data_IF_383930268833
#
_entry.id   IF_383930268833
#
_cell.length_a   1.000
_cell.length_b   1.000
_cell.length_c   1.000
_cell.angle_alpha   90.00
_cell.angle_beta   90.00
_cell.angle_gamma   90.00
#
_symmetry.space_group_name_H-M   'P 1'
#
loop_
_entity.id
_entity.type
_entity.pdbx_description
1 polymer ?
#
# COMPACT_ATOMS: atom_id res chain seq x y z
N UNK A 1 -8.84 0.36 -2.85
CA UNK A 1 -8.49 -1.34 -2.80
C UNK A 1 -9.27 -1.21 -1.80
N UNK A 2 -9.11 -0.97 -0.10
CA UNK A 2 -10.22 -1.44 0.94
C UNK A 2 -12.15 -1.45 0.91
N UNK A 3 -12.11 -0.13 0.18
CA UNK A 3 -13.43 0.36 -0.05
C UNK A 3 -13.81 -0.63 -1.53
N UNK A 4 -12.84 -0.94 -2.40
CA UNK A 4 -13.66 -1.49 -3.51
C UNK A 4 -13.99 -2.81 -2.92
N UNK A 5 -12.82 -3.34 -1.89
CA UNK A 5 -13.43 -4.66 -1.29
C UNK A 5 -14.58 -4.73 -0.42
N UNK A 6 -14.99 -3.58 0.24
CA UNK A 6 -16.71 -3.52 1.03
C UNK A 6 -17.89 -3.83 -0.35
N UNK A 7 -17.72 -3.66 -1.65
CA UNK A 7 -18.51 -3.59 -2.60
C UNK A 7 -19.70 -2.81 -2.35
N UNK A 8 -19.12 -1.57 -1.95
CA UNK A 8 -19.93 -0.27 -1.80
C UNK A 8 -19.76 0.37 -2.98
N UNK A 9 -20.94 1.56 -2.59
CA UNK A 9 -20.43 2.76 -4.34
C UNK A 9 -20.04 3.72 -3.42
N UNK A 10 -18.90 4.05 -4.16
CA UNK A 10 -18.22 5.84 -3.59
C UNK A 10 -17.89 6.37 -5.19
N UNK A 11 -17.30 7.84 -4.67
CA UNK A 11 -16.99 8.38 -5.38
C UNK A 11 -15.22 8.46 -5.07
N UNK A 12 -14.68 9.03 -6.07
CA UNK A 12 -13.21 9.53 -5.96
C UNK A 12 -12.50 10.89 -6.50
N UNK A 13 -12.45 11.98 -5.55
CA UNK A 13 -12.01 12.54 -6.16
C UNK A 13 -10.11 13.14 -5.91
N UNK A 14 -10.12 13.13 -7.33
CA UNK A 14 -8.54 12.80 -7.20
C UNK A 14 -7.68 14.49 -7.14
N UNK A 15 -6.93 14.60 -6.01
CA UNK A 15 -6.14 16.37 -5.88
C UNK A 15 -4.62 16.12 -6.74
N UNK A 16 -5.02 16.47 -8.01
CA UNK A 16 -3.57 16.21 -8.69
C UNK A 16 -2.73 17.30 -8.36
N UNK A 17 -1.33 17.39 -8.22
CA UNK A 17 -0.46 17.90 -8.14
C UNK A 17 0.46 18.16 -9.40
N UNK A 18 0.72 19.50 -9.80
CA UNK A 18 1.56 20.11 -11.07
C UNK A 18 2.70 19.62 -10.44
N UNK A 19 3.49 18.66 -11.19
CA UNK A 19 4.89 18.35 -10.96
C UNK A 19 5.67 19.11 -12.56
N UNK A 20 6.55 19.69 -12.05
CA UNK A 20 7.42 20.12 -13.17
C UNK A 20 8.31 19.19 -13.80
N UNK A 21 8.85 19.40 -14.71
CA UNK A 21 9.84 18.31 -15.83
C UNK A 21 10.59 17.74 -14.41
N UNK A 22 10.73 16.67 -14.68
CA UNK A 22 11.59 15.34 -14.00
C UNK A 22 11.02 14.75 -12.83
N UNK A 23 9.70 15.34 -12.98
CA UNK A 23 8.18 14.64 -11.66
C UNK A 23 8.90 15.12 -10.32
N UNK A 24 9.37 16.19 -10.37
CA UNK A 24 10.08 17.07 -8.69
C UNK A 24 8.66 18.03 -8.81
N UNK A 25 8.66 18.67 -7.34
CA UNK A 25 7.60 20.17 -7.47
C UNK A 25 8.56 21.24 -7.00
N UNK A 26 8.01 22.57 -7.63
CA UNK A 26 8.52 23.45 -7.17
C UNK A 26 8.07 24.16 -5.78
N UNK A 27 8.97 24.56 -5.58
CA UNK A 27 8.02 24.80 -3.84
C UNK A 27 7.12 25.49 -4.23
N UNK A 28 6.86 26.31 -4.84
CA UNK A 28 5.22 27.26 -5.42
C UNK A 28 4.00 26.20 -5.51
N UNK A 29 4.40 25.08 -5.96
CA UNK A 29 3.64 24.07 -6.48
C UNK A 29 3.27 23.26 -4.96
N UNK A 30 4.49 22.73 -4.60
CA UNK A 30 4.10 22.36 -3.43
C UNK A 30 3.38 22.94 -2.18
N UNK A 31 3.52 24.27 -2.35
CA UNK A 31 2.67 25.05 -0.94
C UNK A 31 1.16 25.05 -1.58
N UNK A 32 1.11 25.63 -2.67
CA UNK A 32 -0.47 25.15 -3.26
C UNK A 32 -1.03 23.74 -2.99
N UNK A 33 -0.39 22.92 -2.98
CA UNK A 33 -1.11 21.65 -3.02
C UNK A 33 -0.97 21.51 -1.29
N UNK A 34 -0.12 22.14 -0.40
CA UNK A 34 -0.08 21.95 0.61
C UNK A 34 -1.56 23.29 1.18
N UNK A 35 -1.82 24.16 0.98
CA UNK A 35 -2.90 24.60 1.00
C UNK A 35 -4.13 24.01 0.07
N UNK A 36 -3.97 23.38 -0.55
CA UNK A 36 -5.53 22.58 -0.91
C UNK A 36 -5.82 21.39 -0.17
N UNK A 37 -5.08 20.66 -0.01
CA UNK A 37 -4.98 19.51 1.38
C UNK A 37 -5.62 19.80 2.96
N UNK A 38 -4.77 21.24 3.11
CA UNK A 38 -5.99 22.07 3.99
C UNK A 38 -7.21 21.95 4.42
N UNK A 39 -7.68 22.37 3.12
CA UNK A 39 -9.34 22.46 2.84
C UNK A 39 -10.05 21.13 2.97
N UNK A 40 -9.55 19.99 2.69
CA UNK A 40 -9.72 19.07 2.70
C UNK A 40 -9.72 17.68 3.80
N UNK A 41 -8.74 17.97 4.50
CA UNK A 41 -8.09 17.61 5.54
C UNK A 41 -7.45 18.32 6.98
N UNK A 42 -8.00 18.21 8.01
CA UNK A 42 -7.34 18.79 9.27
C UNK A 42 -5.53 18.61 9.24
N UNK A 43 -5.68 17.44 8.73
CA UNK A 43 -3.84 16.97 9.01
C UNK A 43 -3.06 18.00 7.77
N UNK A 44 -3.53 18.01 6.91
CA UNK A 44 -3.09 18.47 5.32
C UNK A 44 -2.48 16.78 4.83
N UNK A 45 -3.49 15.73 4.99
CA UNK A 45 -2.60 14.62 4.26
C UNK A 45 -3.93 13.90 3.83
N UNK A 46 -3.49 12.95 3.12
CA UNK A 46 -4.53 11.86 2.71
C UNK A 46 -4.52 10.34 2.51
N UNK A 47 -4.98 9.93 2.47
CA UNK A 47 -6.38 9.65 1.92
C UNK A 47 -7.74 10.44 2.97
N UNK A 48 -8.71 10.82 2.49
CA UNK A 48 -9.67 10.85 3.79
C UNK A 48 -11.03 10.70 3.18
N UNK A 49 -11.79 10.35 4.30
CA UNK A 49 -12.94 9.53 3.58
C UNK A 49 -14.56 10.79 4.03
N UNK A 50 -14.94 10.92 3.39
CA UNK A 50 -16.31 11.32 3.73
C UNK A 50 -17.29 9.99 3.64
N UNK A 51 -18.33 10.15 4.93
CA UNK A 51 -19.15 9.51 4.68
C UNK A 51 -20.46 10.10 5.75
N UNK A 52 -21.72 10.47 4.69
CA UNK A 52 -22.24 11.54 4.93
C UNK A 52 -21.32 13.15 5.67
N UNK A 53 -22.43 13.28 7.07
CA UNK A 53 -21.99 14.51 7.72
C UNK A 53 -20.31 14.10 8.69
N UNK A 54 -19.66 12.92 8.10
CA UNK A 54 -18.34 12.29 9.07
C UNK A 54 -17.26 12.27 7.63
N UNK A 55 -16.45 13.01 8.64
CA UNK A 55 -14.89 13.55 8.22
C UNK A 55 -13.87 12.24 8.79
N UNK A 56 -13.59 11.44 7.83
CA UNK A 56 -12.52 10.33 8.39
C UNK A 56 -10.95 10.56 7.84
N UNK A 57 -10.30 10.66 8.27
CA UNK A 57 -8.98 10.93 8.00
C UNK A 57 -7.56 9.02 8.54
N UNK A 58 -6.49 9.56 8.42
CA UNK A 58 -5.73 8.51 8.00
C UNK A 58 -6.47 7.28 7.97
N UNK A 59 -5.25 6.53 6.91
CA UNK A 59 -5.71 5.22 6.39
C UNK A 59 -6.09 3.96 7.15
N UNK A 60 -5.39 3.74 8.64
CA UNK A 60 -5.65 2.73 9.02
C UNK A 60 -7.11 3.00 10.13
N UNK A 61 -7.34 4.71 10.45
CA UNK A 61 -8.77 4.62 10.95
C UNK A 61 -9.52 4.60 10.08
N UNK A 62 -9.23 5.23 8.57
CA UNK A 62 -10.55 4.69 7.30
C UNK A 62 -10.80 2.95 7.37
N UNK A 63 -9.71 2.29 7.16
CA UNK A 63 -9.60 0.94 7.13
C UNK A 63 -10.83 0.09 8.60
N UNK A 64 -10.50 0.33 9.64
CA UNK A 64 -11.15 0.48 11.10
C UNK A 64 -13.02 0.57 10.55
N UNK A 65 -13.19 2.06 10.44
CA UNK A 65 -14.07 2.30 10.01
C UNK A 65 -15.27 1.97 8.81
N UNK A 66 -14.70 1.40 8.18
CA UNK A 66 -15.27 0.59 6.97
C UNK A 66 -15.36 -1.00 7.40
N UNK A 67 -14.40 -1.59 8.06
CA UNK A 67 -14.94 -2.88 8.55
C UNK A 67 -16.02 -2.71 9.99
N UNK A 68 -16.20 -1.98 10.39
CA UNK A 68 -17.48 -1.38 11.39
C UNK A 68 -18.46 -1.39 10.73
N UNK A 69 -18.70 -0.37 9.48
CA UNK A 69 -19.69 -0.20 8.62
C UNK A 69 -19.99 -1.90 7.54
N UNK A 70 -18.91 -2.49 7.28
CA UNK A 70 -19.55 -3.26 6.09
C UNK A 70 -18.78 -4.73 6.60
N UNK A 71 -19.25 -5.51 7.95
CA UNK A 71 -18.71 -6.55 8.63
C UNK A 71 -19.12 -7.73 7.70
N UNK A 72 -19.93 -7.60 6.13
CA UNK A 72 -20.03 -8.69 5.91
C UNK A 72 -18.71 -8.80 5.11
N UNK A 73 -18.10 -7.59 4.39
CA UNK A 73 -17.09 -7.52 3.65
C UNK A 73 -16.16 -8.15 4.16
N UNK A 74 -15.88 -8.65 5.48
CA UNK A 74 -15.09 -9.54 5.91
C UNK A 74 -13.34 -9.29 5.81
N UNK A 75 -13.24 -8.03 6.11
CA UNK A 75 -12.12 -6.75 5.70
C UNK A 75 -10.85 -7.30 6.78
N UNK A 76 -11.28 -8.25 7.95
CA UNK A 76 -9.79 -9.07 8.72
C UNK A 76 -10.22 -10.04 8.39
N UNK A 77 -9.50 -11.49 8.74
CA UNK A 77 -9.64 -12.91 9.21
C UNK A 77 -10.63 -13.11 10.51
N UNK A 78 -10.82 -13.81 10.04
CA UNK A 78 -12.23 -14.26 11.28
C UNK A 78 -11.73 -15.20 12.39
N UNK A 79 -10.25 -15.78 11.79
CA UNK A 79 -9.59 -16.62 13.43
C UNK A 79 -8.69 -15.18 14.65
N UNK A 80 -9.13 -15.17 15.27
CA UNK A 80 -8.67 -14.58 16.23
C UNK A 80 -6.82 -14.36 16.29
N UNK A 81 -6.21 -15.16 15.77
CA UNK A 81 -4.48 -15.47 16.13
C UNK A 81 -4.48 -14.51 14.75
N UNK A 82 -4.77 -14.91 13.75
CA UNK A 82 -4.81 -14.67 12.10
C UNK A 82 -5.36 -13.39 12.25
N UNK A 83 -6.11 -12.88 12.76
CA UNK A 83 -6.36 -11.42 12.99
C UNK A 83 -5.53 -10.78 13.81
N UNK A 84 -4.69 -10.94 14.99
CA UNK A 84 -4.25 -10.24 15.73
C UNK A 84 -2.78 -10.27 15.00
N UNK A 85 -2.15 -10.71 14.07
CA UNK A 85 -0.84 -10.50 13.44
C UNK A 85 -1.39 -9.77 12.01
N UNK A 86 -2.41 -9.97 11.42
CA UNK A 86 -2.79 -8.93 10.37
C UNK A 86 -2.80 -7.94 10.87
N UNK A 87 -3.29 -7.20 12.35
CA UNK A 87 -3.37 -5.66 12.60
C UNK A 87 -2.17 -5.01 13.29
N UNK A 88 -0.98 -6.22 13.55
CA UNK A 88 0.23 -6.10 13.29
C UNK A 88 1.56 -5.90 12.55
N UNK A 89 0.82 -6.52 11.01
CA UNK A 89 1.55 -6.17 10.39
C UNK A 89 0.99 -4.98 9.49
N UNK A 90 -0.55 -4.75 9.61
CA UNK A 90 -1.04 -3.59 9.02
C UNK A 90 -0.16 -2.35 9.65
N UNK A 91 0.23 -2.47 11.57
CA UNK A 91 0.79 -1.31 12.07
C UNK A 91 2.03 -1.03 11.59
N UNK A 92 2.86 -2.03 11.55
CA UNK A 92 4.19 -2.69 10.93
C UNK A 92 4.35 -1.14 9.55
N UNK A 93 3.75 -1.71 8.82
CA UNK A 93 3.63 -1.47 7.34
C UNK A 93 3.32 0.18 7.36
N UNK A 94 2.30 0.79 8.38
CA UNK A 94 1.71 2.16 8.57
C UNK A 94 2.92 2.65 8.97
N UNK A 95 4.03 2.35 10.04
CA UNK A 95 4.70 3.08 10.69
C UNK A 95 6.23 2.81 10.61
N UNK A 96 6.89 1.81 9.90
CA UNK A 96 7.95 1.25 9.28
C UNK A 96 8.47 1.80 8.40
N UNK A 97 9.77 1.38 7.66
CA UNK A 97 9.95 1.05 6.37
C UNK A 97 10.40 2.73 6.13
N UNK A 98 10.78 3.98 6.89
CA UNK A 98 11.10 4.88 6.55
C UNK A 98 12.07 5.15 5.67
N UNK A 99 13.37 3.94 5.81
CA UNK A 99 14.20 4.59 5.19
C UNK A 99 13.91 4.19 3.38
N UNK A 100 13.36 2.93 3.19
CA UNK A 100 13.11 2.61 1.77
C UNK A 100 11.97 3.08 1.35
N UNK A 101 11.26 4.04 2.17
CA UNK A 101 10.18 5.36 1.55
C UNK A 101 10.82 6.31 1.02
N UNK A 102 11.77 6.58 1.74
CA UNK A 102 12.54 8.41 1.60
C UNK A 102 12.78 8.13 -0.25
N UNK A 103 13.99 6.67 0.08
CA UNK A 103 14.62 6.27 -1.53
C UNK A 103 13.97 6.11 -2.45
N UNK A 104 12.73 4.96 -2.65
CA UNK A 104 11.72 5.08 -2.95
C UNK A 104 10.22 5.04 -2.78
N UNK A 105 10.32 6.12 -3.11
CA UNK A 105 8.82 6.68 -3.21
C UNK A 105 7.46 6.19 -3.92
N UNK A 106 6.64 6.09 -3.57
CA UNK A 106 5.53 5.19 -4.25
C UNK A 106 5.41 5.71 -5.82
N UNK A 107 5.27 5.09 -6.74
CA UNK A 107 5.09 5.51 -8.04
C UNK A 107 4.89 4.27 -8.92
N UNK A 108 3.42 4.28 -8.97
CA UNK A 108 2.86 2.89 -9.60
C UNK A 108 3.28 2.75 -10.74
N UNK A 109 3.23 3.97 -11.93
CA UNK A 109 3.57 4.18 -13.21
C UNK A 109 5.18 4.12 -13.67
N UNK A 110 6.17 4.26 -12.51
CA UNK A 110 7.81 4.02 -12.70
C UNK A 110 8.01 2.85 -13.21
N UNK A 111 8.80 2.16 -13.72
CA UNK A 111 9.82 0.93 -13.90
C UNK A 111 10.92 1.22 -14.26
N UNK A 112 11.94 1.41 -13.38
CA UNK A 112 13.56 1.49 -13.60
C UNK A 112 14.14 0.68 -12.84
N UNK A 113 15.83 0.29 -12.90
CA UNK A 113 16.36 -0.42 -11.71
C UNK A 113 17.36 0.59 -11.12
N UNK A 114 16.89 0.49 -9.98
CA UNK A 114 17.63 1.87 -9.15
C UNK A 114 18.39 0.41 -7.95
N UNK A 115 19.14 1.21 -7.50
CA UNK A 115 20.11 0.84 -6.77
C UNK A 115 20.26 1.37 -5.33
N UNK A 116 19.78 0.87 -4.09
CA UNK A 116 19.41 0.95 -3.10
C UNK A 116 20.78 1.61 -2.56
N UNK A 117 20.95 2.65 -1.70
CA UNK A 117 22.20 3.32 -1.61
C UNK A 117 22.61 3.14 0.07
N UNK A 118 21.14 3.29 0.84
CA UNK A 118 21.45 3.17 1.81
C UNK A 118 21.44 1.55 2.48
N UNK A 119 22.03 1.42 3.46
CA UNK A 119 21.92 -0.21 4.19
C UNK A 119 20.66 -0.16 5.19
N UNK A 120 20.07 1.00 5.45
CA UNK A 120 18.88 0.88 6.31
C UNK A 120 17.56 0.47 5.37
N UNK A 121 17.58 0.96 4.05
CA UNK A 121 17.01 0.26 3.05
C UNK A 121 16.96 -1.16 2.72
N UNK A 122 18.13 -1.58 2.51
CA UNK A 122 18.75 -2.74 2.14
C UNK A 122 17.78 -3.55 3.48
N UNK A 123 18.14 -3.36 4.92
CA UNK A 123 17.56 -3.89 6.16
C UNK A 123 16.28 -3.77 6.21
N UNK A 124 15.43 -2.33 5.29
CA UNK A 124 14.06 -2.78 5.27
C UNK A 124 13.59 -3.82 4.33
N UNK A 125 14.06 -4.15 3.26
CA UNK A 125 13.62 -4.77 2.50
C UNK A 125 13.80 -5.93 2.80
N UNK A 126 15.19 -6.91 3.62
CA UNK A 126 15.45 -7.82 3.91
C UNK A 126 14.00 -8.41 5.33
N UNK A 127 13.93 -6.95 6.53
CA UNK A 127 12.57 -7.52 6.89
C UNK A 127 11.61 -7.74 6.17
N UNK A 128 11.28 -7.01 5.03
CA UNK A 128 10.07 -7.36 4.34
C UNK A 128 9.68 -8.81 4.07
N UNK A 129 11.04 -9.17 2.96
CA UNK A 129 11.24 -11.01 2.62
C UNK A 129 10.57 -11.77 3.89
N UNK A 130 11.85 -11.60 5.02
CA UNK A 130 11.28 -12.76 6.29
C UNK A 130 9.65 -12.36 6.46
N UNK A 131 9.00 -11.17 6.48
CA UNK A 131 7.93 -11.16 7.49
C UNK A 131 7.20 -11.95 6.13
N UNK A 132 7.23 -11.42 4.73
CA UNK A 132 6.06 -11.99 3.90
C UNK A 132 6.26 -13.74 3.74
N UNK A 133 7.86 -14.31 3.59
CA UNK A 133 8.06 -16.25 3.37
C UNK A 133 7.76 -16.12 5.01
N UNK A 134 7.60 -15.77 5.80
CA UNK A 134 7.44 -16.46 7.32
C UNK A 134 6.13 -16.34 7.55
N UNK A 135 5.15 -15.77 7.01
CA UNK A 135 3.69 -15.75 6.88
C UNK A 135 3.03 -16.20 6.04
N UNK A 136 3.09 -16.25 4.59
CA UNK A 136 3.32 -17.13 4.08
C UNK A 136 3.14 -18.38 3.88
N UNK A 137 5.06 -19.29 4.12
CA UNK A 137 4.64 -20.48 4.85
C UNK A 137 3.76 -20.68 5.94
N UNK A 138 4.04 -20.25 7.04
CA UNK A 138 2.57 -20.69 8.06
C UNK A 138 0.79 -20.65 7.51
N UNK A 139 0.58 -19.83 6.56
CA UNK A 139 -0.75 -19.57 5.80
C UNK A 139 -0.71 -20.17 5.07
N UNK A 140 -0.26 -21.17 4.35
CA UNK A 140 0.30 -21.16 2.43
C UNK A 140 -0.98 -21.91 2.28
N UNK A 141 -1.78 -22.82 3.40
CA UNK A 141 -2.82 -23.56 3.02
C UNK A 141 -4.13 -22.81 3.14
N UNK A 142 -4.30 -21.52 3.54
CA UNK A 142 -5.09 -20.84 3.56
C UNK A 142 -5.31 -19.85 2.93
N UNK A 143 -4.68 -19.72 1.80
CA UNK A 143 -4.80 -18.46 0.55
C UNK A 143 -3.98 -18.20 0.08
N UNK A 144 -4.16 -17.35 -1.04
CA UNK A 144 -3.15 -16.82 -2.09
C UNK A 144 -2.42 -15.49 -1.16
N UNK A 145 -2.96 -15.02 -0.23
CA UNK A 145 -3.15 -13.63 0.34
C UNK A 145 -1.71 -14.27 1.78
N UNK A 146 -1.43 -13.02 2.72
CA UNK A 146 -0.56 -12.96 3.58
C UNK A 146 -1.18 -14.14 4.71
N UNK A 147 -2.50 -13.94 5.38
CA UNK A 147 -2.83 -14.76 5.87
C UNK A 147 -4.02 -15.42 5.98
N UNK A 148 -4.04 -15.94 4.26
CA UNK A 148 -4.95 -16.10 3.92
C UNK A 148 -6.12 -15.69 2.94
N UNK A 149 -7.13 -16.01 2.73
CA UNK A 149 -8.12 -14.68 1.87
C UNK A 149 -7.62 -13.36 2.34
N UNK A 150 -7.71 -12.41 1.04
CA UNK A 150 -7.31 -11.04 1.24
C UNK A 150 -7.73 -10.40 2.33
N UNK A 151 -7.43 -9.18 3.22
CA UNK A 151 -7.06 -8.68 3.89
C UNK A 151 -6.72 -6.83 4.16
N UNK A 152 -6.99 -6.51 4.95
CA UNK A 152 -6.52 -5.09 5.13
C UNK A 152 -5.08 -4.66 5.48
N UNK A 153 -4.24 -5.96 5.68
CA UNK A 153 -3.10 -6.59 6.15
C UNK A 153 -2.36 -6.14 4.49
N UNK A 154 -3.29 -6.83 3.38
CA UNK A 154 -2.31 -7.03 2.46
C UNK A 154 -2.52 -5.83 0.93
N UNK A 155 -3.97 -5.10 1.95
CA UNK A 155 -3.80 -3.72 1.26
C UNK A 155 -2.90 -2.54 1.91
N UNK A 156 -2.44 -2.91 3.58
CA UNK A 156 -1.25 -1.60 3.93
C UNK A 156 -0.20 -2.57 3.29
N UNK A 157 0.15 -4.01 2.63
CA UNK A 157 1.53 -4.40 1.64
C UNK A 157 1.47 -4.11 0.33
N UNK A 158 0.65 -3.72 -0.62
CA UNK A 158 0.41 -3.10 -1.45
C UNK A 158 1.48 -2.05 -1.62
N UNK A 159 1.47 -0.70 -1.16
CA UNK A 159 2.27 0.47 -1.28
C UNK A 159 4.29 -0.44 -1.31
N UNK A 160 4.48 -1.02 -0.27
CA UNK A 160 5.60 -2.00 -0.92
C UNK A 160 6.07 -2.36 -1.61
N UNK A 161 4.69 -3.44 -2.07
CA UNK A 161 5.09 -4.64 -3.24
C UNK A 161 4.84 -3.46 -4.45
N UNK A 162 4.66 -2.32 -4.61
CA UNK A 162 4.47 -1.36 -5.80
C UNK A 162 5.76 -0.62 -5.74
N UNK A 163 6.39 -0.61 -4.95
CA UNK A 163 8.23 0.29 -4.87
C UNK A 163 8.88 -1.17 -4.83
N UNK A 164 9.14 -2.43 -4.80
CA UNK A 164 9.56 -3.21 -5.25
C UNK A 164 9.55 -3.92 -6.52
N UNK A 165 8.72 -3.39 -7.32
CA UNK A 165 8.04 -3.53 -8.72
C UNK A 165 8.81 -2.30 -9.56
N UNK A 166 8.65 -1.44 -8.86
CA UNK A 166 8.36 0.46 -9.82
C UNK A 166 10.18 0.52 -10.09
N UNK A 167 10.93 0.11 -8.89
CA UNK A 167 12.18 0.13 -8.80
C UNK A 167 12.87 -1.22 -8.89
N UNK A 168 12.30 -2.02 -9.40
CA UNK A 168 13.35 -3.18 -9.99
C UNK A 168 14.20 -4.13 -8.55
N UNK A 169 13.76 -3.78 -7.62
CA UNK A 169 14.28 -4.52 -6.44
C UNK A 169 14.76 -5.44 -6.09
N UNK A 170 15.53 -6.43 -6.23
CA UNK A 170 15.91 -7.99 -6.25
C UNK A 170 15.39 -8.06 -4.98
N UNK A 171 14.14 -9.14 -4.67
CA UNK A 171 13.82 -9.92 -3.14
C UNK A 171 14.94 -10.88 -3.27
N UNK A 172 15.59 -11.79 -4.16
CA UNK A 172 16.92 -12.78 -4.16
C UNK A 172 17.63 -12.23 -3.38
N UNK A 173 17.89 -10.49 -3.69
CA UNK A 173 19.69 -10.44 -3.14
C UNK A 173 19.31 -9.90 -1.76
N UNK A 174 17.77 -10.15 -1.06
CA UNK A 174 17.22 -9.71 0.72
C UNK A 174 16.89 -11.05 1.20
N UNK A 175 17.52 -12.01 0.66
CA UNK A 175 17.29 -13.18 0.99
C UNK A 175 15.90 -14.07 0.81
N UNK A 176 15.09 -13.86 -0.07
CA UNK A 176 14.18 -14.66 -0.60
C UNK A 176 14.63 -15.63 -1.80
N UNK A 177 15.31 -16.48 -0.93
CA UNK A 177 16.28 -17.75 -1.94
C UNK A 177 14.78 -18.48 -2.46
N UNK A 178 13.98 -18.89 -1.57
CA UNK A 178 12.85 -19.73 -2.09
C UNK A 178 11.90 -19.01 -2.82
N UNK A 179 11.79 -17.30 -3.57
CA UNK A 179 10.99 -16.66 -4.17
C UNK A 179 9.59 -16.52 -3.24
N UNK A 180 9.33 -16.93 -2.33
CA UNK A 180 7.88 -16.67 -1.73
C UNK A 180 7.72 -15.21 -1.70
N UNK A 181 8.26 -14.17 -1.23
CA UNK A 181 8.29 -13.02 -0.55
C UNK A 181 7.93 -12.52 -2.44
N UNK A 182 8.75 -13.05 -3.02
CA UNK A 182 8.10 -12.47 -4.65
C UNK A 182 6.72 -12.89 -5.59
N UNK A 183 6.67 -14.18 -5.10
CA UNK A 183 5.46 -14.64 -5.59
C UNK A 183 4.08 -13.99 -4.87
N UNK A 184 4.25 -13.27 -3.26
CA UNK A 184 3.41 -12.99 -2.91
C UNK A 184 3.55 -11.88 -3.13
N UNK A 185 4.22 -11.12 -3.57
CA UNK A 185 4.26 -9.45 -4.03
C UNK A 185 3.02 -9.59 -5.61
N UNK A 186 4.11 -10.53 -6.49
CA UNK A 186 3.36 -10.79 -7.76
C UNK A 186 1.49 -10.65 -7.44
N UNK A 187 1.22 -11.74 -6.24
CA UNK A 187 -0.27 -12.27 -5.92
C UNK A 187 -0.71 -10.71 -5.54
N UNK A 188 -0.05 -9.98 -5.01
CA UNK A 188 -0.93 -8.33 -4.92
C UNK A 188 -1.07 -7.54 -5.84
N UNK A 189 0.10 -7.26 -6.60
CA UNK A 189 -0.38 -7.09 -7.96
C UNK A 189 -0.41 -7.66 -8.92
N UNK A 190 -1.07 -8.72 -8.79
CA UNK A 190 -2.78 -9.06 -9.89
C UNK A 190 -3.94 -9.19 -9.78
N UNK A 191 -3.93 -8.37 -8.24
CA UNK A 191 -5.29 -8.66 -7.93
C UNK A 191 -6.07 -7.72 -9.38
N UNK A 192 -7.34 -7.36 -9.07
CA UNK A 192 -8.03 -6.99 -10.38
C UNK A 192 -8.41 -5.31 -10.09
N UNK A 193 -8.57 -4.84 -8.85
CA UNK A 193 -8.56 -3.55 -8.34
C UNK A 193 -7.26 -2.68 -8.43
N UNK A 194 -5.95 -3.56 -8.14
CA UNK A 194 -4.79 -2.91 -8.55
C UNK A 194 -4.49 -2.86 -10.15
N UNK A 195 -4.86 -4.16 -10.76
CA UNK A 195 -4.68 -3.84 -12.42
C UNK A 195 -5.37 -3.00 -12.78
N UNK A 196 -6.85 -2.47 -12.66
CA UNK A 196 -7.64 -1.49 -12.71
C UNK A 196 -6.92 0.07 -12.70
N UNK A 197 -6.38 0.27 -11.25
CA UNK A 197 -5.63 1.56 -10.93
C UNK A 197 -4.62 1.37 -11.59
N UNK A 198 -3.72 1.04 -11.97
CA UNK A 198 -2.65 0.91 -12.91
C UNK A 198 -2.96 0.92 -14.51
N UNK A 199 -4.05 0.27 -14.62
CA UNK A 199 -4.84 0.84 -15.92
C UNK A 199 -5.35 2.11 -16.32
N UNK A 200 -5.78 2.49 -14.96
CA UNK A 200 -6.24 4.10 -15.20
C UNK A 200 -5.65 5.24 -15.82
N UNK A 201 -4.13 4.94 -16.41
CA UNK A 201 -3.00 6.08 -16.63
C UNK A 201 -2.61 5.29 -17.83
N UNK A 202 -2.66 4.02 -18.36
CA UNK A 202 -2.06 4.61 -19.82
C UNK A 202 -1.91 5.59 -20.42
N UNK A 203 -0.70 6.06 -20.81
CA UNK A 203 -1.21 7.37 -21.62
C UNK A 203 -2.00 7.35 -22.75
N UNK A 204 -2.89 8.29 -23.13
CA UNK A 204 -3.89 7.90 -24.20
C UNK A 204 -2.51 8.35 -25.33
N UNK A 205 -2.62 7.25 -26.03
CA UNK A 205 -1.60 7.01 -26.89
C UNK A 205 -1.53 8.26 -27.87
#
# INVERSE_FOLDING_TARGET
MILKATGAPFEEELIEVEATEGRQFSPQAKRAFITKLGEVSPNARLPVLWHNDLLVWDTASIAEYLNELYPEANLWPSDPVSRAIARSVTAEMHSCFLALRRECRMDIFLRTNFELQDEKSHNDVRRMVRLYSSLRKRFKDRGAFLLGPWSIADAFVLPEATRLRSYGISLREHGDEDGIAQAYSDTLLATPHYLEWEGLSAPVA
#
